data_IF_992006862843
#
_entry.id   IF_992006862843
#
_cell.length_a   1.000
_cell.length_b   1.000
_cell.length_c   1.000
_cell.angle_alpha   90.00
_cell.angle_beta   90.00
_cell.angle_gamma   90.00
#
_symmetry.space_group_name_H-M   'P 1'
#
loop_
_entity.id
_entity.type
_entity.pdbx_description
1 polymer ?
#
# COMPACT_ATOMS: atom_id res chain seq x y z
N UNK A 1 -10.44 5.20 -1.48
CA UNK A 1 -9.50 4.27 -0.17
C UNK A 1 -9.82 3.97 0.78
N UNK A 2 -9.93 2.52 1.12
CA UNK A 2 -10.86 1.97 2.49
C UNK A 2 -9.64 2.37 3.65
N UNK A 3 -10.39 2.91 4.97
CA UNK A 3 -9.62 2.87 5.76
C UNK A 3 -9.15 1.33 6.83
N UNK A 4 -9.22 0.05 5.76
CA UNK A 4 -8.78 -1.51 5.96
C UNK A 4 -7.38 -1.16 5.41
N UNK A 5 -7.28 -0.31 4.20
CA UNK A 5 -6.24 -0.95 3.61
C UNK A 5 -4.84 -0.33 4.17
N UNK A 6 -5.03 0.75 4.79
CA UNK A 6 -4.42 2.02 5.60
C UNK A 6 -3.75 1.53 6.67
N UNK A 7 -5.39 0.11 7.47
CA UNK A 7 -4.81 -0.24 8.78
C UNK A 7 -3.70 -1.78 8.52
N UNK A 8 -4.10 -2.34 7.10
CA UNK A 8 -3.44 -3.44 6.76
C UNK A 8 -1.99 -2.77 6.70
N UNK A 9 -1.45 -1.64 6.27
CA UNK A 9 -0.15 -1.31 5.52
C UNK A 9 0.36 -0.70 6.74
N UNK A 10 -0.54 -0.07 7.77
CA UNK A 10 0.01 0.29 9.44
C UNK A 10 0.42 -0.86 10.06
N UNK A 11 -0.40 -2.40 9.90
CA UNK A 11 -0.35 -3.36 10.30
C UNK A 11 1.26 -4.12 9.87
N UNK A 12 1.65 -4.16 8.40
CA UNK A 12 3.00 -5.02 7.71
C UNK A 12 3.98 -3.83 8.38
N UNK A 13 4.05 -2.17 8.55
CA UNK A 13 4.90 -1.86 8.75
C UNK A 13 5.26 -1.23 10.07
N UNK A 14 4.73 -2.10 11.07
CA UNK A 14 4.86 -2.19 12.61
C UNK A 14 6.04 -3.31 12.99
N UNK A 15 5.92 -4.19 11.56
CA UNK A 15 6.83 -5.09 11.69
C UNK A 15 8.22 -5.37 11.40
N UNK A 16 9.20 -5.91 11.96
CA UNK A 16 10.39 -6.37 10.55
C UNK A 16 10.33 -7.13 9.66
N UNK A 17 10.57 -6.94 8.30
CA UNK A 17 10.32 -7.80 7.12
C UNK A 17 10.19 -9.32 6.93
N UNK A 18 11.44 -9.75 7.86
CA UNK A 18 11.47 -11.06 8.42
C UNK A 18 10.84 -11.76 9.11
N UNK A 19 9.63 -11.28 9.79
CA UNK A 19 8.60 -11.81 10.59
C UNK A 19 7.19 -12.02 9.54
N UNK A 20 7.00 -11.45 8.32
CA UNK A 20 6.42 -11.63 7.33
C UNK A 20 6.66 -13.12 6.74
N UNK A 21 5.21 -13.12 6.27
CA UNK A 21 5.43 -14.44 5.51
C UNK A 21 5.93 -14.11 3.89
N UNK A 22 5.67 -14.66 2.94
CA UNK A 22 5.93 -14.60 1.59
C UNK A 22 5.01 -13.52 0.99
N UNK A 23 4.11 -13.98 1.07
CA UNK A 23 2.05 -13.67 0.86
C UNK A 23 1.90 -12.21 1.69
N UNK A 24 2.35 -12.14 3.03
CA UNK A 24 2.82 -10.87 3.46
C UNK A 24 3.50 -9.54 3.06
N UNK A 25 4.60 -10.06 2.77
CA UNK A 25 5.54 -9.29 1.65
C UNK A 25 5.19 -8.85 0.63
N UNK A 26 4.42 -9.64 -0.61
CA UNK A 26 3.59 -9.35 -1.32
C UNK A 26 2.27 -8.41 -1.63
N UNK A 27 1.47 -8.53 -0.34
CA UNK A 27 0.52 -8.02 0.19
C UNK A 27 0.77 -6.31 0.24
N UNK A 28 1.81 -6.27 1.26
CA UNK A 28 2.53 -5.02 1.61
C UNK A 28 2.77 -4.53 0.63
N UNK A 29 4.19 -5.00 -0.48
CA UNK A 29 3.97 -4.38 -1.92
C UNK A 29 3.16 -3.87 -2.36
N UNK A 30 1.86 -4.87 -2.74
CA UNK A 30 0.89 -4.42 -3.22
C UNK A 30 0.21 -3.40 -3.01
N UNK A 31 -0.02 -3.11 -1.34
CA UNK A 31 -0.46 -2.17 -0.62
C UNK A 31 0.07 -0.66 -1.25
N UNK A 32 1.70 -0.34 -0.76
CA UNK A 32 2.37 0.59 -1.01
C UNK A 32 2.03 1.19 -2.21
N UNK A 33 2.29 -0.06 -3.35
CA UNK A 33 2.05 0.50 -4.77
C UNK A 33 1.31 1.51 -5.20
N UNK A 34 -0.28 0.41 -4.61
CA UNK A 34 -1.73 1.02 -4.40
C UNK A 34 -1.82 2.19 -3.97
N UNK A 35 -1.40 2.76 -2.82
CA UNK A 35 -1.72 3.82 -2.51
C UNK A 35 -0.48 4.58 -2.79
N UNK A 36 0.42 4.21 -3.43
CA UNK A 36 1.38 5.86 -3.73
C UNK A 36 0.67 5.71 -5.06
N UNK A 37 0.22 5.23 -6.14
CA UNK A 37 -0.45 5.12 -7.38
C UNK A 37 -1.60 5.99 -7.57
N UNK A 38 -2.48 5.73 -6.82
CA UNK A 38 -3.60 6.90 -6.32
C UNK A 38 -3.54 8.00 -6.98
N UNK A 39 -2.43 8.52 -5.67
CA UNK A 39 -1.94 10.39 -5.86
C UNK A 39 -1.60 10.71 -7.02
N UNK A 40 -0.68 9.58 -7.87
CA UNK A 40 0.01 10.09 -9.07
C UNK A 40 -1.20 10.04 -10.35
N UNK A 41 -2.42 9.02 -10.46
CA UNK A 41 -3.37 8.42 -11.41
C UNK A 41 -4.36 9.70 -10.96
N UNK A 42 -4.53 10.77 -9.90
CA UNK A 42 -5.38 11.64 -9.73
C UNK A 42 -4.80 12.49 -10.47
N UNK A 43 -3.50 12.76 -10.36
CA UNK A 43 -2.56 14.07 -11.12
C UNK A 43 -2.17 13.83 -12.62
N UNK A 44 -2.77 12.20 -13.21
CA UNK A 44 -3.08 12.16 -14.05
C UNK A 44 -3.96 12.36 -15.13
N UNK A 45 -5.47 12.71 -14.39
CA UNK A 45 -6.31 12.74 -14.70
C UNK A 45 -6.83 14.44 -14.46
N UNK A 46 -5.98 14.95 -13.91
CA UNK A 46 -6.12 16.72 -13.11
C UNK A 46 -5.47 17.17 -13.99
N UNK A 47 -5.00 17.20 -15.44
CA UNK A 47 -4.69 18.01 -16.87
C UNK A 47 -5.64 18.27 -17.51
N UNK A 48 -6.11 19.87 -17.52
CA UNK A 48 -6.98 20.49 -18.32
C UNK A 48 -6.43 20.15 -19.64
#
# INVERSE_FOLDING_TARGET
MGDLELSLLAYYRSRPLRSLTAQEVDEYLYLTLKLGLEPWQQMRRGTP
#
